data_IF_245428371092
#
_entry.id   IF_245428371092
#
_cell.length_a   1.000
_cell.length_b   1.000
_cell.length_c   1.000
_cell.angle_alpha   90.00
_cell.angle_beta   90.00
_cell.angle_gamma   90.00
#
_symmetry.space_group_name_H-M   'P 1'
#
loop_
_entity.id
_entity.type
_entity.pdbx_description
1 polymer ?
#
# COMPACT_ATOMS: atom_id res chain seq x y z
N UNK A 1 -12.91 4.56 -2.43
CA UNK A 1 -13.14 3.21 -0.78
C UNK A 1 -15.14 3.11 -1.22
N UNK A 2 -15.72 3.91 -1.25
CA UNK A 2 -17.03 3.71 -1.37
C UNK A 2 -17.17 2.48 -2.43
N UNK A 3 -17.06 3.00 -3.48
CA UNK A 3 -17.06 1.54 -5.27
C UNK A 3 -15.95 0.59 -4.29
N UNK A 4 -14.80 0.58 -4.03
CA UNK A 4 -14.28 -1.20 -3.49
C UNK A 4 -14.66 -1.69 -2.38
N UNK A 5 -15.27 -0.81 -1.19
CA UNK A 5 -15.84 -1.53 0.20
C UNK A 5 -17.53 -1.75 -0.28
N UNK A 6 -18.17 -1.53 -1.20
CA UNK A 6 -19.37 -1.22 -1.53
C UNK A 6 -20.64 -0.70 -0.64
N UNK A 7 -19.85 0.38 0.25
CA UNK A 7 -20.50 1.12 0.74
C UNK A 7 -21.16 2.45 0.23
N UNK A 8 -22.24 2.65 0.68
CA UNK A 8 -23.47 3.85 0.22
C UNK A 8 -24.20 3.38 -0.81
N UNK A 9 -24.12 1.95 -1.45
CA UNK A 9 -25.46 1.57 -1.87
C UNK A 9 -24.89 1.48 -3.08
N UNK A 10 -23.28 1.50 -3.22
CA UNK A 10 -23.15 2.13 -4.81
C UNK A 10 -22.64 0.17 -4.91
N UNK A 11 -22.85 -0.37 -6.26
CA UNK A 11 -21.97 -1.72 -7.02
C UNK A 11 -20.63 -1.91 -6.72
N UNK A 12 -20.16 -3.11 -6.50
CA UNK A 12 -18.57 -3.03 -6.11
C UNK A 12 -17.83 -3.55 -7.41
N UNK A 13 -17.52 -2.38 -7.56
CA UNK A 13 -16.51 -2.23 -8.79
C UNK A 13 -15.31 -2.09 -8.39
N UNK A 14 -14.40 -3.16 -8.75
CA UNK A 14 -13.22 -2.86 -8.14
C UNK A 14 -12.13 -2.06 -9.41
N UNK A 15 -12.13 -2.28 -10.77
CA UNK A 15 -11.62 -1.49 -11.89
C UNK A 15 -11.05 -0.08 -11.72
N UNK A 16 -12.67 0.68 -11.80
CA UNK A 16 -12.05 2.23 -11.45
C UNK A 16 -11.50 2.42 -10.37
N UNK A 17 -11.95 2.29 -9.17
CA UNK A 17 -10.79 2.26 -7.88
C UNK A 17 -9.31 2.33 -7.92
N UNK A 18 -8.58 0.79 -8.68
CA UNK A 18 -7.93 0.38 -8.66
C UNK A 18 -6.63 1.50 -9.24
N UNK A 19 -7.82 1.85 -10.43
CA UNK A 19 -6.64 2.57 -11.47
C UNK A 19 -6.54 4.33 -10.66
N UNK A 20 -7.77 4.43 -10.24
CA UNK A 20 -7.58 5.97 -9.23
C UNK A 20 -6.50 5.61 -7.90
N UNK A 21 -6.41 4.84 -7.31
CA UNK A 21 -5.45 4.36 -6.45
C UNK A 21 -3.93 4.30 -6.96
N UNK A 22 -4.09 3.53 -7.68
CA UNK A 22 -2.48 3.36 -8.89
C UNK A 22 -1.89 4.95 -9.08
N UNK A 23 -3.25 6.33 -9.81
CA UNK A 23 -2.35 7.35 -10.20
C UNK A 23 -2.79 8.24 -8.59
N UNK A 24 -3.03 7.99 -7.69
CA UNK A 24 -3.32 8.47 -6.46
C UNK A 24 -1.45 8.21 -5.47
N UNK A 25 -1.11 7.51 -5.84
CA UNK A 25 -0.08 6.32 -5.30
C UNK A 25 0.89 6.94 -6.24
N UNK A 26 0.75 7.45 -7.71
CA UNK A 26 2.24 8.01 -8.18
C UNK A 26 2.24 9.82 -7.78
N UNK A 27 0.65 10.44 -7.28
CA UNK A 27 0.95 11.29 -7.53
C UNK A 27 1.04 11.91 -5.90
N UNK A 28 1.83 10.78 -4.88
CA UNK A 28 1.39 10.68 -3.58
C UNK A 28 2.58 12.04 -3.13
N UNK A 29 1.44 12.58 -2.26
CA UNK A 29 1.76 14.02 -2.22
C UNK A 29 1.47 13.91 -0.34
N UNK A 30 1.83 15.19 0.75
CA UNK A 30 1.85 15.18 2.05
C UNK A 30 0.02 15.11 2.44
N UNK A 31 -0.77 15.57 1.16
CA UNK A 31 -1.86 15.29 1.46
C UNK A 31 -2.90 14.17 1.05
N UNK A 32 -1.79 13.21 0.16
CA UNK A 32 -2.60 12.24 -0.57
C UNK A 32 -2.01 10.97 0.36
N UNK A 33 -1.33 10.67 1.08
CA UNK A 33 -0.94 9.58 1.73
C UNK A 33 -2.05 8.94 1.88
N UNK A 34 -3.06 8.65 2.34
CA UNK A 34 -4.21 8.09 2.67
C UNK A 34 -4.60 6.34 1.14
N UNK A 35 -4.03 7.40 0.40
CA UNK A 35 -4.89 6.44 -0.84
C UNK A 35 -3.72 5.56 -1.95
N UNK A 36 -2.52 6.50 -1.47
CA UNK A 36 -1.22 5.42 -1.51
C UNK A 36 -1.18 4.41 -0.74
N UNK A 37 -1.27 4.77 0.77
CA UNK A 37 -0.99 3.49 1.74
C UNK A 37 -2.10 2.24 1.59
N UNK A 38 -3.35 2.59 0.87
CA UNK A 38 -4.35 1.09 0.80
C UNK A 38 -3.94 0.75 -0.87
N UNK A 39 -2.85 1.45 -1.44
CA UNK A 39 -2.68 1.17 -2.98
C UNK A 39 -1.14 -0.24 -2.17
N UNK A 40 -0.54 0.16 -1.76
CA UNK A 40 0.61 -0.24 -1.28
C UNK A 40 0.82 -1.61 -0.09
N UNK A 41 -0.67 -1.45 0.57
CA UNK A 41 -1.35 -2.81 1.30
C UNK A 41 -1.61 -3.41 1.05
N UNK A 42 -1.74 -3.35 -0.31
CA UNK A 42 -3.03 -4.58 -1.04
C UNK A 42 -2.83 -6.35 -0.37
N UNK A 43 -1.90 -6.23 0.74
CA UNK A 43 -2.52 -7.81 1.19
C UNK A 43 -2.64 -7.39 3.12
N UNK A 44 -3.12 -6.09 3.36
CA UNK A 44 -3.46 -5.65 4.74
C UNK A 44 -4.73 -4.73 5.00
N UNK A 45 -5.13 -5.07 3.41
CA UNK A 45 -6.66 -4.27 3.80
C UNK A 45 -7.92 -5.87 3.76
N UNK A 46 -8.60 -5.02 4.28
CA UNK A 46 -9.99 -6.38 4.45
C UNK A 46 -10.52 -6.64 3.47
N UNK A 47 -10.48 -5.82 2.22
CA UNK A 47 -10.94 -6.70 0.81
C UNK A 47 -10.01 -7.41 0.43
N UNK A 48 -10.56 -8.27 -0.18
CA UNK A 48 -9.16 -9.33 -1.03
C UNK A 48 -9.07 -8.72 -2.35
N UNK A 49 -9.00 -7.90 -2.82
CA UNK A 49 -8.66 -7.68 -4.47
C UNK A 49 -8.20 -8.71 -5.18
N UNK A 50 -8.98 -9.31 -6.63
CA UNK A 50 -8.33 -9.97 -7.11
C UNK A 50 -7.56 -9.62 -7.79
N UNK A 51 -6.23 -10.83 -7.95
CA UNK A 51 -5.03 -10.84 -8.76
C UNK A 51 -5.49 -9.64 -10.57
N UNK A 52 -6.26 -9.94 -11.22
CA UNK A 52 -6.61 -10.10 -12.33
C UNK A 52 -7.14 -7.99 -12.26
N UNK A 53 -7.21 -7.40 -11.34
CA UNK A 53 -7.46 -6.62 -11.44
C UNK A 53 -6.56 -5.13 -11.14
N UNK A 54 -5.61 -5.58 -11.08
CA UNK A 54 -3.85 -5.33 -10.70
C UNK A 54 -3.13 -6.00 -10.92
N UNK A 55 -2.48 -6.67 -11.57
CA UNK A 55 -1.61 -7.67 -12.09
C UNK A 55 -1.54 -6.66 -13.76
N UNK A 56 -2.57 -6.20 -14.58
CA UNK A 56 -1.69 -5.44 -15.44
C UNK A 56 -1.62 -3.65 -14.92
N UNK A 57 -1.70 -3.59 -13.91
CA UNK A 57 -1.13 -2.24 -13.93
C UNK A 57 -0.07 -2.29 -13.16
N UNK A 58 1.36 -3.11 -12.94
CA UNK A 58 2.36 -3.08 -12.52
C UNK A 58 2.92 -3.24 -13.60
N UNK A 59 4.15 -2.16 -13.97
CA UNK A 59 5.25 -2.65 -14.67
C UNK A 59 5.60 -3.78 -15.15
N UNK A 60 5.85 -3.92 -16.24
CA UNK A 60 6.15 -5.42 -16.48
C UNK A 60 8.10 -5.75 -16.35
N UNK A 61 8.97 -4.83 -15.50
CA UNK A 61 9.89 -5.14 -15.17
C UNK A 61 10.01 -5.36 -13.12
N UNK A 62 8.68 -5.55 -12.86
CA UNK A 62 8.27 -5.21 -11.30
C UNK A 62 7.35 -6.07 -10.66
N UNK A 63 7.40 -6.69 -9.47
CA UNK A 63 6.64 -7.26 -9.28
C UNK A 63 5.52 -7.01 -8.28
N UNK A 64 4.04 -7.51 -7.82
CA UNK A 64 3.21 -6.84 -7.19
C UNK A 64 3.90 -6.47 -5.55
N UNK A 65 4.77 -7.24 -5.16
CA UNK A 65 5.37 -7.12 -3.70
C UNK A 65 6.26 -6.20 -3.98
N UNK A 66 7.30 -5.72 -4.52
CA UNK A 66 8.05 -4.82 -4.64
C UNK A 66 7.59 -3.27 -5.29
N UNK A 67 6.54 -3.29 -5.93
CA UNK A 67 5.83 -1.63 -6.03
C UNK A 67 4.88 -1.06 -4.81
N UNK A 68 4.31 -2.63 -4.03
CA UNK A 68 3.71 -2.49 -2.62
C UNK A 68 4.80 -2.17 -1.82
N UNK A 69 5.94 -2.66 -1.96
CA UNK A 69 6.73 -2.00 -0.62
C UNK A 69 7.58 -0.50 -1.40
N UNK A 70 7.73 0.05 -2.48
CA UNK A 70 7.77 0.96 -2.85
C UNK A 70 7.16 2.08 -2.20
N UNK A 71 5.91 1.81 -2.49
CA UNK A 71 4.60 2.49 -2.35
C UNK A 71 4.72 3.10 -0.71
N UNK A 72 4.67 1.61 0.40
CA UNK A 72 4.50 1.76 1.77
C UNK A 72 6.08 2.33 2.13
N UNK A 73 7.06 2.19 1.93
CA UNK A 73 8.21 2.70 2.24
C UNK A 73 8.45 4.67 1.66
N UNK A 74 7.62 4.59 0.80
CA UNK A 74 7.52 6.04 -0.07
C UNK A 74 6.49 7.17 1.13
N UNK A 75 5.33 5.92 1.39
CA UNK A 75 4.56 6.78 3.04
C UNK A 75 5.26 7.07 3.81
N UNK A 76 5.76 5.71 4.11
CA UNK A 76 7.08 5.95 5.33
C UNK A 76 7.43 7.14 5.56
N UNK A 77 8.47 7.42 4.43
CA UNK A 77 9.13 8.73 3.95
C UNK A 77 8.75 10.06 4.22
N UNK A 78 7.61 9.90 3.95
CA UNK A 78 6.43 11.27 3.42
C UNK A 78 5.75 11.53 5.60
N UNK A 79 5.83 10.84 6.24
CA UNK A 79 5.74 10.93 7.73
C UNK A 79 4.41 10.38 7.85
N UNK A 80 3.81 9.26 7.13
CA UNK A 80 2.55 9.04 7.79
C UNK A 80 3.01 7.84 9.24
N UNK A 81 2.62 8.76 10.14
CA UNK A 81 2.80 7.38 11.77
C UNK A 81 2.57 6.28 11.30
N UNK A 82 1.25 5.50 11.11
CA UNK A 82 0.88 4.20 10.96
C UNK A 82 1.19 3.79 9.98
N UNK A 83 1.96 4.40 9.08
CA UNK A 83 3.00 3.05 8.00
C UNK A 83 4.15 3.03 8.68
N UNK A 84 5.20 3.99 9.52
CA UNK A 84 6.28 4.00 10.22
C UNK A 84 6.44 3.11 10.78
N UNK A 85 5.23 3.04 11.60
CA UNK A 85 5.29 1.85 12.77
C UNK A 85 4.77 0.56 12.39
N UNK A 86 4.15 0.27 11.24
CA UNK A 86 3.84 -1.15 10.51
C UNK A 86 5.02 -1.53 9.67
N UNK A 87 5.66 -0.35 9.73
CA UNK A 87 7.30 -0.75 8.62
C UNK A 87 7.97 -1.48 9.50
N UNK A 88 8.00 -0.58 10.78
CA UNK A 88 9.00 -1.01 12.28
C UNK A 88 8.87 -2.47 12.61
N UNK A 89 7.72 -2.43 12.49
CA UNK A 89 6.97 -4.20 12.72
C UNK A 89 7.55 -4.89 11.86
N UNK A 90 7.10 -4.63 10.20
CA UNK A 90 8.10 -5.83 9.46
C UNK A 90 9.20 -6.43 9.01
N UNK A 91 9.89 -5.16 9.57
CA UNK A 91 11.08 -5.33 10.10
C UNK A 91 11.64 -6.00 11.03
N UNK A 92 10.88 -5.85 11.91
CA UNK A 92 11.36 -6.69 13.59
C UNK A 92 10.62 -8.04 13.27
N UNK A 93 10.08 -8.17 12.84
CA UNK A 93 9.41 -9.85 12.41
C UNK A 93 9.47 -10.23 11.34
N UNK A 94 10.48 -9.62 10.59
CA UNK A 94 10.92 -10.08 8.88
C UNK A 94 9.24 -10.49 8.24
N UNK A 95 8.77 -9.77 8.34
CA UNK A 95 7.08 -10.16 7.82
C UNK A 95 7.34 -9.95 5.65
N UNK A 96 7.42 -11.04 5.14
CA UNK A 96 7.47 -10.78 3.61
C UNK A 96 6.61 -9.59 3.56
N UNK A 97 6.83 -8.78 2.35
CA UNK A 97 8.47 -8.76 1.73
C UNK A 97 10.08 -8.80 2.35
N UNK A 98 9.39 -8.17 3.59
CA UNK A 98 10.60 -7.08 3.99
C UNK A 98 11.72 -8.15 4.92
N UNK A 99 13.11 -8.87 4.85
CA UNK A 99 13.44 -8.89 5.94
C UNK A 99 14.06 -8.64 7.23
N UNK A 100 14.22 -9.10 7.97
CA UNK A 100 14.68 -9.25 8.98
C UNK A 100 15.79 -7.87 9.47
N UNK A 101 15.58 -6.61 9.82
CA UNK A 101 16.79 -5.66 10.20
C UNK A 101 16.56 -4.75 11.44
N UNK A 102 16.85 -5.11 12.61
CA UNK A 102 16.50 -4.49 13.88
C UNK A 102 16.78 -2.73 13.86
N UNK A 103 18.09 -2.94 13.11
CA UNK A 103 18.39 -1.07 13.36
C UNK A 103 17.15 -0.04 12.64
N UNK A 104 17.01 -0.80 11.21
CA UNK A 104 16.35 0.07 10.20
C UNK A 104 14.24 0.12 11.27
N UNK A 105 14.05 -1.12 11.90
CA UNK A 105 12.97 -1.40 12.44
C UNK A 105 13.29 0.04 13.53
N UNK A 106 14.10 0.69 14.14
CA UNK A 106 13.91 1.58 15.20
C UNK A 106 14.00 2.69 14.94
N UNK A 107 14.83 3.14 13.75
CA UNK A 107 14.43 4.09 12.94
C UNK A 107 12.93 4.26 12.39
N UNK A 108 11.97 3.71 12.00
CA UNK A 108 10.63 3.68 12.21
C UNK A 108 9.62 4.02 13.64
N UNK A 109 10.20 3.66 14.73
CA UNK A 109 9.58 4.38 15.54
C UNK A 109 9.79 4.82 16.23
N UNK A 110 10.78 6.16 15.84
CA UNK A 110 11.59 7.30 16.23
C UNK A 110 10.54 8.53 14.89
#
# INVERSE_FOLDING_TARGET
MARLLGQLGLSTSPEIPMQLLQEAAKRSSIELLHPTYIYGLGEFTAAKVEERYYVPLIPQASSPTAEARKHIERVAYLGLAPTQYKLGHAYEYAAPPFPFDPLLSVQYYS
#
